data_IF_541106007349
#
_entry.id   IF_541106007349
#
_cell.length_a   1.000
_cell.length_b   1.000
_cell.length_c   1.000
_cell.angle_alpha   90.00
_cell.angle_beta   90.00
_cell.angle_gamma   90.00
#
_symmetry.space_group_name_H-M   'P 1'
#
loop_
_entity.id
_entity.type
_entity.pdbx_description
1 polymer ?
#
# COMPACT_ATOMS: atom_id res chain seq x y z
N UNK A 1 -18.82 12.51 4.44
CA UNK A 1 -18.47 13.63 4.90
C UNK A 1 -19.44 15.01 4.75
N UNK A 2 -19.82 16.00 4.80
CA UNK A 2 -20.77 17.14 4.46
C UNK A 2 -20.14 17.65 2.75
N UNK A 3 -18.81 17.37 2.47
CA UNK A 3 -18.12 17.44 1.36
C UNK A 3 -18.15 16.56 0.50
N UNK A 4 -19.11 15.99 0.70
CA UNK A 4 -18.73 14.82 -0.40
C UNK A 4 -17.50 14.13 -0.54
N UNK A 5 -16.27 13.90 0.58
CA UNK A 5 -15.23 13.21 0.51
C UNK A 5 -15.71 11.82 1.51
N UNK A 6 -15.38 10.84 0.88
CA UNK A 6 -15.11 9.29 2.16
C UNK A 6 -14.25 9.84 2.71
N UNK A 7 -14.80 9.29 4.41
CA UNK A 7 -14.62 9.45 6.00
C UNK A 7 -13.90 8.47 5.73
N UNK A 8 -14.19 6.87 5.60
CA UNK A 8 -13.49 5.52 5.71
C UNK A 8 -13.81 4.67 4.39
N UNK A 9 -12.91 3.45 4.32
CA UNK A 9 -13.72 2.88 3.47
C UNK A 9 -12.75 1.44 3.53
N UNK A 10 -13.42 -0.25 2.74
CA UNK A 10 -12.83 -0.76 2.69
C UNK A 10 -12.36 -1.26 1.15
N UNK A 11 -11.06 -1.96 0.71
CA UNK A 11 -11.17 -2.34 -0.73
C UNK A 11 -10.66 -3.91 -0.49
N UNK A 12 -11.15 -4.46 -1.73
CA UNK A 12 -11.28 -5.61 -1.61
C UNK A 12 -10.88 -6.12 -3.04
N UNK A 13 -9.39 -6.83 -2.97
CA UNK A 13 -9.41 -7.04 -4.47
C UNK A 13 -8.79 -8.45 -4.04
N UNK A 14 -9.83 -9.13 -5.17
CA UNK A 14 -9.16 -10.73 -5.18
C UNK A 14 -8.45 -10.60 -6.14
N UNK A 15 -6.98 -11.88 -6.02
CA UNK A 15 -6.12 -12.42 -6.90
C UNK A 15 -6.47 -13.45 -6.98
N UNK A 16 -6.60 -14.41 -7.98
CA UNK A 16 -6.74 -16.05 -8.57
C UNK A 16 -6.18 -16.75 -7.30
N UNK A 17 -5.10 -16.96 -6.30
CA UNK A 17 -4.91 -17.71 -4.90
C UNK A 17 -4.84 -16.97 -4.14
N UNK A 18 -5.30 -15.75 -4.09
CA UNK A 18 -4.59 -15.08 -2.91
C UNK A 18 -6.17 -13.91 -2.97
N UNK A 19 -6.31 -12.94 -1.40
CA UNK A 19 -6.99 -11.81 -1.73
C UNK A 19 -6.33 -10.71 -1.08
N UNK A 20 -6.50 -9.39 -0.92
CA UNK A 20 -6.25 -8.69 -0.11
C UNK A 20 -7.39 -7.45 -0.02
N UNK A 21 -7.26 -6.99 1.42
CA UNK A 21 -8.27 -6.23 2.49
C UNK A 21 -7.01 -5.18 2.64
N UNK A 22 -7.93 -3.81 1.78
CA UNK A 22 -8.03 -2.79 2.15
C UNK A 22 -8.50 -1.84 3.40
N UNK A 23 -8.06 -1.71 4.51
CA UNK A 23 -8.58 -0.23 5.09
C UNK A 23 -7.96 0.60 5.40
N UNK A 24 -8.67 2.00 4.78
CA UNK A 24 -8.37 3.15 5.09
C UNK A 24 -9.44 3.92 5.52
N UNK A 25 -8.79 5.16 6.52
CA UNK A 25 -9.56 5.98 7.14
C UNK A 25 -8.52 7.45 6.79
N UNK A 26 -9.74 8.73 6.67
CA UNK A 26 -9.21 10.09 6.98
C UNK A 26 -9.34 10.50 8.22
N UNK A 27 -10.20 9.88 9.28
CA UNK A 27 -11.43 10.34 10.20
C UNK A 27 -10.53 9.49 11.63
N UNK A 28 -9.58 8.56 11.64
CA UNK A 28 -8.93 7.88 12.63
C UNK A 28 -7.88 7.20 12.37
N UNK A 29 -7.00 6.77 13.14
CA UNK A 29 -5.97 5.69 12.83
C UNK A 29 -6.26 5.31 13.50
N UNK A 30 -5.54 3.93 12.30
CA UNK A 30 -5.51 2.45 12.87
C UNK A 30 -4.69 2.08 13.37
N UNK A 31 -4.85 1.10 14.72
CA UNK A 31 -4.08 0.37 16.09
C UNK A 31 -4.08 -0.69 15.27
N UNK A 32 -4.77 -1.29 14.05
CA UNK A 32 -4.51 -3.42 14.13
C UNK A 32 -3.41 -3.03 12.85
N UNK A 33 -2.14 -3.90 12.93
CA UNK A 33 -0.93 -4.01 12.95
C UNK A 33 -1.67 -4.58 10.87
N UNK A 34 -0.76 -4.40 9.85
CA UNK A 34 -1.13 -4.89 8.30
C UNK A 34 -0.42 -6.43 8.94
N UNK A 35 -0.84 -7.40 8.32
CA UNK A 35 -0.68 -8.90 8.19
C UNK A 35 -1.13 -9.25 6.99
N UNK A 36 0.17 -10.86 6.50
CA UNK A 36 0.06 -11.48 5.72
C UNK A 36 -0.22 -12.66 6.28
N UNK A 37 -1.20 -13.70 5.95
CA UNK A 37 -1.79 -14.64 6.19
C UNK A 37 -1.34 -15.80 4.88
N UNK A 38 -0.54 -17.00 5.58
CA UNK A 38 0.14 -17.87 4.26
C UNK A 38 -0.40 -19.42 5.02
N UNK A 39 -0.23 -20.59 4.27
CA UNK A 39 -0.20 -21.46 4.47
C UNK A 39 0.70 -22.03 5.81
N UNK A 40 1.77 -21.72 6.30
CA UNK A 40 2.48 -22.04 7.71
C UNK A 40 2.85 -20.80 8.30
N UNK A 41 1.98 -19.99 8.45
CA UNK A 41 2.06 -18.83 9.43
C UNK A 41 1.46 -17.65 8.61
N UNK A 42 1.65 -16.44 9.55
CA UNK A 42 1.29 -15.27 9.13
C UNK A 42 2.82 -14.60 9.77
N UNK A 43 2.45 -13.21 8.91
CA UNK A 43 3.16 -12.11 9.07
C UNK A 43 2.81 -10.57 9.52
N UNK A 44 3.25 -10.11 10.62
CA UNK A 44 2.44 -8.81 11.22
C UNK A 44 3.72 -7.67 10.99
N UNK A 45 3.13 -6.92 10.28
CA UNK A 45 3.79 -5.71 9.82
C UNK A 45 3.23 -4.43 10.67
N UNK A 46 3.84 -3.81 11.54
CA UNK A 46 3.60 -2.64 12.78
C UNK A 46 2.53 -1.62 12.11
N UNK A 47 3.40 -0.83 11.02
CA UNK A 47 3.28 0.07 10.27
C UNK A 47 3.80 -0.24 8.61
N UNK A 48 2.89 -0.18 7.78
CA UNK A 48 3.03 -0.53 6.44
C UNK A 48 4.16 0.82 5.97
N UNK A 49 3.50 1.97 6.30
CA UNK A 49 4.06 3.07 5.53
C UNK A 49 5.65 3.22 6.26
N UNK A 50 5.50 3.21 7.58
CA UNK A 50 7.39 3.31 8.11
C UNK A 50 7.28 1.81 8.82
N UNK A 51 7.81 0.68 8.24
CA UNK A 51 7.77 -0.74 9.06
C UNK A 51 8.88 -0.67 9.82
N UNK A 52 9.07 -0.44 11.40
CA UNK A 52 9.81 -0.87 12.24
C UNK A 52 9.91 -2.08 12.68
N UNK A 53 8.95 -3.06 12.56
CA UNK A 53 8.95 -4.22 13.42
C UNK A 53 8.02 -5.48 12.20
N UNK A 54 8.98 -6.22 11.96
CA UNK A 54 8.05 -7.85 11.32
C UNK A 54 8.38 -8.65 12.26
N UNK A 55 7.12 -9.64 12.46
CA UNK A 55 6.75 -10.84 12.98
C UNK A 55 6.48 -11.90 12.43
N UNK A 56 7.06 -12.73 12.47
CA UNK A 56 6.40 -13.73 11.96
C UNK A 56 5.71 -14.89 13.03
N UNK A 57 4.69 -15.37 12.78
CA UNK A 57 3.76 -16.26 13.84
C UNK A 57 3.24 -17.28 12.85
N UNK A 58 4.70 -18.31 13.04
CA UNK A 58 4.03 -20.19 12.45
C UNK A 58 2.43 -20.54 13.61
N UNK A 59 2.06 -21.52 12.63
CA UNK A 59 0.91 -22.30 12.77
C UNK A 59 1.56 -22.97 13.77
N UNK A 60 2.81 -23.37 13.81
CA UNK A 60 3.23 -24.54 15.48
C UNK A 60 4.42 -23.56 15.64
N UNK A 61 4.16 -23.57 17.17
CA UNK A 61 6.01 -22.56 17.66
C UNK A 61 4.93 -21.49 18.24
N UNK A 62 6.92 -21.05 18.61
CA UNK A 62 6.49 -19.29 19.40
C UNK A 62 6.61 -18.46 18.04
N UNK A 63 5.99 -17.37 18.24
CA UNK A 63 6.32 -16.03 17.38
C UNK A 63 8.35 -15.64 17.56
N UNK A 64 8.20 -15.24 16.69
CA UNK A 64 9.51 -15.00 16.04
C UNK A 64 10.14 -13.52 15.69
N UNK A 65 10.66 -12.50 15.52
CA UNK A 65 11.04 -11.29 15.00
C UNK A 65 11.87 -11.85 13.98
N UNK A 66 11.51 -10.75 12.52
CA UNK A 66 12.14 -10.90 11.58
C UNK A 66 13.31 -9.95 11.42
N UNK A 67 14.72 -10.35 11.37
CA UNK A 67 15.64 -8.87 11.43
C UNK A 67 15.33 -8.34 9.81
N UNK A 68 15.83 -7.02 10.18
CA UNK A 68 15.79 -6.31 8.85
C UNK A 68 16.36 -4.71 9.28
N UNK A 69 16.97 -4.20 8.22
CA UNK A 69 17.61 -2.85 8.39
C UNK A 69 16.77 -2.04 8.39
N UNK A 70 15.97 -1.23 9.44
CA UNK A 70 15.41 -0.08 9.86
C UNK A 70 16.16 0.99 9.90
N UNK A 71 15.35 1.90 8.94
CA UNK A 71 15.37 3.60 8.89
C UNK A 71 14.41 4.43 8.88
N UNK A 72 14.40 5.49 9.85
CA UNK A 72 13.37 6.40 10.01
C UNK A 72 13.34 7.38 8.44
N UNK A 73 14.60 7.07 8.17
CA UNK A 73 14.02 8.38 6.71
C UNK A 73 13.78 7.28 5.25
N UNK A 74 12.71 6.62 5.31
CA UNK A 74 12.83 6.14 4.33
C UNK A 74 12.37 6.86 3.41
N UNK A 75 12.40 7.88 2.82
CA UNK A 75 12.71 8.54 1.62
C UNK A 75 13.28 8.59 1.12
N UNK A 76 14.53 8.29 1.80
CA UNK A 76 15.85 8.69 1.19
C UNK A 76 16.10 7.40 0.09
N UNK A 77 15.84 6.01 0.07
CA UNK A 77 15.93 5.32 -1.02
C UNK A 77 15.04 5.74 -2.26
N UNK A 78 13.61 6.00 -2.49
CA UNK A 78 13.46 7.06 -3.28
C UNK A 78 14.44 7.70 -4.27
N UNK A 79 14.78 8.76 -3.32
CA UNK A 79 15.39 9.59 -3.94
C UNK A 79 16.73 9.18 -4.27
N UNK A 80 17.56 8.10 -3.72
CA UNK A 80 18.81 7.16 -3.98
C UNK A 80 18.45 6.95 -5.35
N UNK A 81 17.19 6.09 -5.11
CA UNK A 81 16.95 5.44 -6.79
C UNK A 81 16.97 6.39 -8.24
N UNK A 82 15.79 7.42 -7.68
CA UNK A 82 15.78 8.47 -8.63
C UNK A 82 16.98 9.00 -9.04
N UNK A 83 18.21 8.98 -8.14
CA UNK A 83 19.31 9.76 -8.64
C UNK A 83 19.84 8.92 -9.48
N UNK A 84 20.08 7.40 -8.87
CA UNK A 84 20.49 6.22 -9.76
C UNK A 84 20.12 6.09 -11.32
N UNK A 85 18.72 6.23 -11.31
CA UNK A 85 18.29 6.51 -12.51
C UNK A 85 18.42 7.10 -13.64
N UNK A 86 18.29 8.89 -13.04
CA UNK A 86 18.95 9.87 -14.07
C UNK A 86 20.95 9.68 -14.03
N UNK A 87 21.33 9.35 -13.61
CA UNK A 87 23.12 8.74 -13.67
C UNK A 87 22.89 7.72 -14.36
N UNK A 88 22.76 6.81 -14.48
CA UNK A 88 22.61 5.11 -15.63
C UNK A 88 21.77 5.66 -16.44
N UNK A 89 21.01 6.28 -16.96
CA UNK A 89 20.13 6.66 -17.97
C UNK A 89 19.06 5.31 -18.28
N UNK A 90 19.11 4.80 -17.66
CA UNK A 90 18.38 3.51 -17.60
C UNK A 90 16.62 3.79 -17.37
N UNK A 91 15.76 3.20 -17.79
CA UNK A 91 14.34 3.58 -17.98
C UNK A 91 13.67 3.20 -16.46
N UNK A 92 12.57 4.23 -16.72
CA UNK A 92 11.73 4.11 -15.01
C UNK A 92 10.66 3.34 -15.21
N UNK A 93 10.52 2.85 -16.29
CA UNK A 93 9.00 2.06 -16.95
C UNK A 93 8.64 0.49 -15.88
N UNK A 94 9.85 0.32 -14.89
CA UNK A 94 9.23 -0.85 -14.04
C UNK A 94 8.70 -0.13 -13.15
N UNK A 95 9.10 1.24 -12.43
CA UNK A 95 8.85 1.96 -11.18
C UNK A 95 7.22 2.87 -11.88
N UNK A 96 7.19 3.05 -12.91
CA UNK A 96 6.01 3.81 -13.51
C UNK A 96 4.76 2.28 -13.78
N UNK A 97 4.83 1.85 -13.99
CA UNK A 97 4.06 0.57 -14.02
C UNK A 97 3.17 0.29 -13.13
N UNK A 98 4.13 0.08 -11.97
CA UNK A 98 3.07 0.28 -10.31
C UNK A 98 2.59 1.46 -9.83
N UNK A 99 3.07 2.27 -10.21
CA UNK A 99 2.34 3.75 -10.47
C UNK A 99 1.08 3.52 -11.76
N UNK A 100 1.02 3.03 -12.46
CA UNK A 100 -0.79 2.79 -13.50
C UNK A 100 -1.25 2.25 -12.66
N UNK A 101 -0.71 0.74 -11.95
CA UNK A 101 -1.44 -0.43 -11.60
C UNK A 101 -2.09 0.49 -10.15
N UNK A 102 -1.58 1.38 -9.65
CA UNK A 102 -2.34 2.40 -8.39
C UNK A 102 -3.46 3.00 -8.98
N UNK A 103 -3.34 3.79 -10.18
CA UNK A 103 -3.90 4.19 -10.69
C UNK A 103 -5.50 3.61 -11.09
N UNK A 104 -5.20 2.85 -11.56
CA UNK A 104 -6.39 1.50 -11.69
C UNK A 104 -7.05 1.16 -10.98
N UNK A 105 -6.60 0.99 -9.54
CA UNK A 105 -7.67 0.60 -8.41
C UNK A 105 -8.09 1.74 -8.03
N UNK A 106 -7.43 2.94 -7.84
CA UNK A 106 -8.02 3.81 -7.30
C UNK A 106 -8.88 4.63 -8.46
N UNK A 107 -8.80 4.41 -9.25
CA UNK A 107 -9.85 4.68 -10.63
C UNK A 107 -11.01 4.25 -10.18
N UNK A 108 -10.79 2.52 -10.32
CA UNK A 108 -11.79 1.76 -10.38
C UNK A 108 -12.41 1.70 -8.96
N UNK A 109 -12.37 1.88 -7.92
CA UNK A 109 -12.66 1.98 -6.05
C UNK A 109 -13.41 3.95 -6.39
N UNK A 110 -13.04 4.67 -7.35
CA UNK A 110 -14.38 6.08 -7.04
C UNK A 110 -14.92 6.06 -8.35
N UNK A 111 -14.91 4.95 -8.70
CA UNK A 111 -15.97 4.94 -10.33
C UNK A 111 -17.01 3.89 -9.09
N UNK A 112 -16.91 2.83 -8.32
CA UNK A 112 -17.78 2.12 -7.65
C UNK A 112 -18.35 3.04 -6.63
N UNK A 113 -17.73 4.03 -5.98
CA UNK A 113 -18.25 4.96 -4.77
C UNK A 113 -19.00 5.95 -5.25
N UNK A 114 -19.09 6.29 -6.55
CA UNK A 114 -19.85 7.10 -7.89
C UNK A 114 -19.17 8.78 -7.30
N UNK A 115 -17.71 8.96 -6.74
CA UNK A 115 -16.71 10.06 -6.48
C UNK A 115 -16.81 10.77 -7.90
N UNK A 116 -17.26 11.65 -7.97
CA UNK A 116 -17.14 12.90 -9.18
C UNK A 116 -15.98 14.26 -9.10
N UNK A 117 -15.14 14.69 -9.83
CA UNK A 117 -14.38 15.24 -9.80
C UNK A 117 -14.66 16.38 -11.06
N UNK A 118 -14.83 17.54 -10.62
CA UNK A 118 -15.01 18.68 -11.79
C UNK A 118 -14.15 18.19 -12.95
N UNK A 119 -12.60 17.85 -12.76
CA UNK A 119 -11.58 17.64 -13.97
C UNK A 119 -12.34 16.23 -14.71
N UNK A 120 -13.31 15.70 -14.24
CA UNK A 120 -13.91 14.40 -14.84
C UNK A 120 -14.33 14.67 -15.89
N UNK A 121 -15.17 16.43 -15.68
CA UNK A 121 -15.89 16.98 -17.16
C UNK A 121 -15.09 17.65 -18.27
N UNK A 122 -14.12 17.87 -18.30
CA UNK A 122 -13.34 18.44 -19.18
C UNK A 122 -12.77 17.67 -19.71
N UNK A 123 -13.43 18.13 -21.03
CA UNK A 123 -12.56 17.08 -22.19
C UNK A 123 -11.06 17.91 -22.37
N UNK A 124 -10.01 16.68 -22.59
CA UNK A 124 -9.04 16.83 -22.55
C UNK A 124 -8.55 16.97 -24.36
#
# INVERSE_FOLDING_TARGET
MPNGFEGSGEIIMPYGDANVTVSYSKIFDSVTPSVIIGEDGAITVDKISCTSKLTFIPRKGQPEDIPFAYDEQNMKFEVTEFVRLIESGESAEYHLQFSEWEMDVLDTVRAQNGVIFPADFEEV
#
